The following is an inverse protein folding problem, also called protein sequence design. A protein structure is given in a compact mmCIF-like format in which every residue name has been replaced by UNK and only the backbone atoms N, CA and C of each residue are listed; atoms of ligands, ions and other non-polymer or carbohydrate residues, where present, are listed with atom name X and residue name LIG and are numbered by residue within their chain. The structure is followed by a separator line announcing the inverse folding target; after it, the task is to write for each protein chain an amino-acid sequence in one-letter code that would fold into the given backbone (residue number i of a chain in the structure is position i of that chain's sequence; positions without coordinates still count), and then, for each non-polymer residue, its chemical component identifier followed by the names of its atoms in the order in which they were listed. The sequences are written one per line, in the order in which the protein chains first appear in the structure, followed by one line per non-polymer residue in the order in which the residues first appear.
data_IF_290872450770
#
_entry.id   IF_290872450770
#
_cell.length_a   1.000
_cell.length_b   1.000
_cell.length_c   1.000
_cell.angle_alpha   90.00
_cell.angle_beta   90.00
_cell.angle_gamma   90.00
#
_symmetry.space_group_name_H-M   'P 1'
#
loop_
_entity.id
_entity.type
_entity.pdbx_description
1 polymer ?
#
# COMPACT_ATOMS: atom_id res chain seq x y z
N UNK A 1 -12.18 -12.09 0.77
CA UNK A 1 -11.93 -11.21 1.43
C UNK A 1 -10.94 -11.21 2.66
N UNK A 2 -9.47 -10.41 2.70
CA UNK A 2 -9.33 -10.97 3.49
C UNK A 2 -8.71 -9.16 4.86
N UNK A 3 -8.06 -9.46 5.28
CA UNK A 3 -7.83 -8.25 6.81
C UNK A 3 -6.54 -8.34 7.04
N UNK A 4 -5.71 -7.39 7.28
CA UNK A 4 -4.25 -7.14 7.61
C UNK A 4 -4.81 -6.25 9.13
N UNK A 5 -4.03 -6.67 10.04
CA UNK A 5 -4.08 -6.25 11.43
C UNK A 5 -2.68 -5.68 11.65
N UNK A 6 -2.96 -4.24 11.59
CA UNK A 6 -1.63 -3.48 12.22
C UNK A 6 -1.10 -2.77 13.28
N UNK A 7 -0.84 -3.46 14.45
CA UNK A 7 -1.06 -2.47 15.69
C UNK A 7 -2.40 -2.50 16.29
N UNK A 8 -3.45 -1.48 16.65
CA UNK A 8 -4.38 -2.02 16.70
C UNK A 8 -5.32 -1.35 15.42
N UNK A 9 -5.00 -1.46 14.81
CA UNK A 9 -6.06 -0.99 13.25
C UNK A 9 -6.19 -2.41 12.57
N UNK A 10 -7.44 -2.99 11.86
CA UNK A 10 -7.93 -3.85 11.29
C UNK A 10 -8.07 -3.27 9.93
N UNK A 11 -7.65 -3.53 8.67
CA UNK A 11 -7.79 -2.92 7.63
C UNK A 11 -8.35 -4.30 6.52
N UNK A 12 -9.31 -3.70 5.81
CA UNK A 12 -9.81 -4.73 4.84
C UNK A 12 -9.10 -4.79 3.29
N UNK A 13 -8.01 -5.45 2.82
CA UNK A 13 -7.26 -5.12 1.89
C UNK A 13 -7.85 -5.17 0.28
N UNK A 14 -9.49 -5.41 0.30
CA UNK A 14 -10.54 -4.75 -0.59
C UNK A 14 -10.22 -3.19 -1.18
N UNK A 15 -9.84 -2.44 0.07
CA UNK A 15 -9.99 -1.05 0.16
C UNK A 15 -8.73 -0.62 -0.15
N UNK A 16 -7.46 -1.36 0.15
CA UNK A 16 -6.31 -1.05 -0.15
C UNK A 16 -5.95 -0.48 -1.80
N UNK A 17 -5.83 0.60 -2.56
CA UNK A 17 -5.54 0.66 -3.98
C UNK A 17 -4.27 0.93 -3.89
N UNK A 18 -3.12 0.53 -3.05
CA UNK A 18 -1.70 1.38 -3.23
C UNK A 18 -1.18 1.20 -2.22
N UNK A 19 0.26 0.79 -2.27
CA UNK A 19 1.36 0.86 -0.56
C UNK A 19 2.53 1.48 -1.56
N UNK A 20 2.69 1.86 -0.65
CA UNK A 20 4.59 2.98 -0.28
C UNK A 20 5.32 2.25 0.22
N UNK A 21 6.29 1.40 -0.08
CA UNK A 21 7.20 0.46 0.56
C UNK A 21 8.53 1.12 1.08
N UNK A 22 8.69 2.51 0.10
CA UNK A 22 9.89 3.79 0.18
C UNK A 22 9.53 4.64 0.49
N UNK A 23 9.07 5.43 1.68
CA UNK A 23 8.81 6.49 1.77
C UNK A 23 9.69 7.01 3.13
N UNK A 24 9.64 8.30 3.49
CA UNK A 24 10.27 9.69 4.26
C UNK A 24 9.41 10.18 4.95
N UNK A 25 9.50 10.78 6.36
CA UNK A 25 8.50 11.35 7.19
C UNK A 25 9.65 12.64 6.70
N UNK A 26 9.00 13.74 7.25
CA UNK A 26 9.68 15.25 7.03
C UNK A 26 11.01 15.04 7.76
N UNK A 27 10.86 14.17 9.27
CA UNK A 27 12.04 13.37 10.09
C UNK A 27 13.05 12.94 9.06
N UNK A 28 12.92 12.46 7.85
CA UNK A 28 13.86 11.48 7.40
C UNK A 28 13.42 10.14 8.06
N UNK A 29 12.46 9.72 9.10
CA UNK A 29 12.47 7.90 9.53
C UNK A 29 11.54 7.66 8.30
N UNK A 30 12.10 6.32 8.14
CA UNK A 30 11.73 5.31 7.05
C UNK A 30 10.11 5.04 7.98
N UNK A 31 9.70 5.06 6.62
CA UNK A 31 7.91 5.01 6.70
C UNK A 31 7.18 4.60 5.33
N UNK A 32 6.29 3.55 5.70
CA UNK A 32 5.38 3.02 4.65
C UNK A 32 4.10 3.76 5.26
N UNK A 33 3.26 3.66 3.92
CA UNK A 33 2.02 4.79 2.67
C UNK A 33 1.28 3.94 2.60
N UNK A 34 -0.19 3.12 3.14
CA UNK A 34 -0.67 2.50 2.45
C UNK A 34 -2.01 3.86 1.92
N UNK A 35 -2.51 3.81 0.66
CA UNK A 35 -4.12 4.42 0.07
C UNK A 35 -5.02 3.56 0.01
N UNK A 36 -5.94 3.96 0.87
CA UNK A 36 -7.41 3.34 1.36
C UNK A 36 -8.16 4.03 -0.13
N UNK A 37 -8.84 3.31 -0.85
CA UNK A 37 -10.15 4.04 -1.60
C UNK A 37 -11.25 3.63 -1.12
N UNK A 38 -12.24 4.08 -0.18
CA UNK A 38 -13.35 3.22 0.92
C UNK A 38 -14.26 3.94 -0.20
N UNK A 39 -15.33 3.17 -0.85
CA UNK A 39 -16.51 3.90 -1.44
C UNK A 39 -17.43 4.75 -0.78
N UNK A 40 -17.64 5.72 -1.20
CA UNK A 40 -18.87 6.75 -0.14
C UNK A 40 -20.15 6.28 -1.13
N UNK A 41 -20.88 5.77 -0.18
CA UNK A 41 -22.20 4.99 -0.60
C UNK A 41 -22.94 6.32 -0.81
N UNK A 42 -23.98 6.00 -1.67
CA UNK A 42 -24.67 7.37 -1.90
C UNK A 42 -25.90 7.79 -1.09
N UNK A 43 -25.73 7.17 -0.07
CA UNK A 43 -27.20 7.38 0.92
C UNK A 43 -26.51 8.96 1.43
N UNK A 44 -25.87 9.47 1.30
CA UNK A 44 -25.29 11.01 1.73
C UNK A 44 -24.98 12.40 0.57
N UNK A 45 -25.26 11.22 -0.85
CA UNK A 45 -25.33 12.40 -1.93
C UNK A 45 -26.35 12.79 -1.96
N UNK A 46 -26.99 14.44 -1.44
CA UNK A 46 -28.43 14.43 -1.64
C UNK A 46 -28.46 14.97 -3.73
N UNK A 47 -29.22 14.47 -4.30
CA UNK A 47 -29.85 14.51 -5.84
C UNK A 47 -29.11 15.39 -6.17
N UNK A 48 -28.27 16.31 -6.31
CA UNK A 48 -28.25 17.64 -6.90
C UNK A 48 -26.03 17.56 -7.10
N UNK A 49 -25.81 16.93 -6.75
CA UNK A 49 -24.08 16.61 -6.51
C UNK A 49 -23.43 15.96 -8.36
N UNK A 50 -23.32 17.40 -8.91
CA UNK A 50 -23.05 16.72 -10.54
C UNK A 50 -21.53 16.59 -10.22
N UNK A 51 -20.80 15.53 -9.20
CA UNK A 51 -19.55 15.12 -9.41
C UNK A 51 -19.01 14.05 -8.91
N UNK A 52 -18.75 12.88 -9.76
CA UNK A 52 -18.31 11.28 -9.36
C UNK A 52 -17.33 11.11 -8.59
N UNK A 53 -17.02 11.53 -6.91
CA UNK A 53 -16.30 11.31 -6.11
C UNK A 53 -17.02 9.81 -5.68
N UNK A 54 -16.66 8.74 -6.27
CA UNK A 54 -17.09 7.46 -6.02
C UNK A 54 -16.70 6.69 -5.12
N UNK A 55 -15.21 7.19 -4.40
CA UNK A 55 -14.15 7.02 -3.53
C UNK A 55 -13.64 7.87 -3.12
N UNK A 56 -13.73 7.66 -1.02
CA UNK A 56 -12.44 8.91 -0.63
C UNK A 56 -11.62 8.01 -0.85
N UNK A 57 -10.55 8.45 -0.78
CA UNK A 57 -9.17 8.40 -0.49
C UNK A 57 -8.12 8.89 0.28
N UNK A 58 -7.87 8.20 1.07
CA UNK A 58 -6.69 8.34 2.53
C UNK A 58 -5.62 7.64 2.60
N UNK A 59 -4.44 8.40 2.59
CA UNK A 59 -3.19 7.91 3.17
C UNK A 59 -2.99 8.12 4.45
N UNK A 60 -2.55 6.18 5.20
CA UNK A 60 -2.33 6.36 6.18
C UNK A 60 -0.49 5.67 5.90
N UNK A 61 0.07 6.62 7.21
CA UNK A 61 1.48 6.76 7.37
C UNK A 61 1.71 5.70 8.43
N UNK A 62 2.50 5.06 8.07
CA UNK A 62 3.17 3.83 9.48
C UNK A 62 4.39 4.12 9.40
N UNK A 63 5.11 4.05 10.94
CA UNK A 63 6.70 4.18 11.23
C UNK A 63 6.92 2.96 11.86
N UNK A 64 8.25 3.21 12.57
CA UNK A 64 8.71 2.05 13.40
C UNK A 64 8.75 0.07 12.90
N UNK A 65 7.89 0.13 14.01
CA UNK A 65 7.66 -1.62 13.63
C UNK A 65 6.53 -1.78 12.97
N UNK A 66 5.65 -1.27 13.00
CA UNK A 66 4.77 -1.51 11.88
C UNK A 66 4.80 -1.14 10.56
N UNK A 67 5.80 -0.03 10.20
CA UNK A 67 6.26 0.17 8.72
C UNK A 67 7.11 -1.50 8.70
N UNK A 68 8.44 -1.64 9.67
CA UNK A 68 9.30 -2.79 9.35
C UNK A 68 8.31 -3.95 9.05
N UNK A 69 7.01 -4.42 9.44
CA UNK A 69 6.23 -5.36 9.43
C UNK A 69 5.31 -5.63 8.20
N UNK A 70 4.76 -4.32 7.81
CA UNK A 70 4.08 -4.19 6.70
C UNK A 70 5.27 -4.03 5.21
N UNK A 71 6.35 -3.83 5.56
CA UNK A 71 7.68 -3.88 4.45
C UNK A 71 7.99 -5.17 4.41
N UNK A 72 7.58 -6.19 5.15
CA UNK A 72 8.13 -7.12 5.02
C UNK A 72 7.06 -8.34 4.56
N UNK A 73 5.78 -8.28 5.01
CA UNK A 73 4.60 -8.66 4.36
C UNK A 73 4.62 -8.41 3.08
N UNK A 74 4.66 -7.06 2.63
CA UNK A 74 4.67 -6.91 0.92
C UNK A 74 5.93 -6.91 0.15
N UNK A 75 6.86 -7.03 0.71
CA UNK A 75 7.77 -7.78 -0.09
C UNK A 75 7.64 -8.90 -0.13
N UNK A 76 6.98 -9.87 0.32
CA UNK A 76 7.21 -11.58 0.17
C UNK A 76 6.35 -11.66 -1.00
N UNK A 77 6.90 -12.48 -1.71
CA UNK A 77 6.28 -12.96 -3.45
C UNK A 77 5.15 -13.81 -2.97
N UNK A 78 4.77 -14.37 -1.87
CA UNK A 78 3.39 -15.09 -1.45
C UNK A 78 2.27 -14.20 -1.49
N UNK A 79 2.98 -13.32 -0.82
CA UNK A 79 1.68 -11.88 -0.67
C UNK A 79 1.71 -11.09 -2.06
N UNK A 80 2.53 -10.58 -2.81
CA UNK A 80 2.24 -9.83 -3.51
C UNK A 80 3.09 -10.33 -4.84
N UNK A 81 2.31 -10.05 -5.93
CA UNK A 81 2.56 -10.66 -7.15
C UNK A 81 3.87 -10.15 -8.20
N UNK A 82 5.25 -9.82 -7.76
CA UNK A 82 6.20 -9.66 -9.01
C UNK A 82 5.57 -9.45 -10.31
N UNK A 83 5.36 -8.42 -10.65
CA UNK A 83 4.84 -7.84 -12.21
C UNK A 83 6.31 -7.91 -12.78
N UNK A 84 7.39 -7.63 -12.20
CA UNK A 84 8.67 -7.54 -12.58
C UNK A 84 9.87 -8.52 -13.06
N UNK A 85 10.32 -9.04 -13.88
CA UNK A 85 11.23 -10.28 -13.68
C UNK A 85 12.27 -9.86 -13.08
N UNK A 86 12.12 -10.75 -12.01
CA UNK A 86 13.52 -11.32 -11.23
C UNK A 86 15.01 -11.01 -11.76
N UNK A 87 15.37 -9.79 -11.70
CA UNK A 87 17.04 -10.27 -12.57
C UNK A 87 17.35 -11.47 -12.48
N UNK A 88 17.63 -11.70 -13.43
CA UNK A 88 18.74 -12.90 -13.43
C UNK A 88 20.26 -12.44 -13.15
N UNK A 89 20.48 -13.01 -12.33
CA UNK A 89 21.97 -12.80 -11.85
C UNK A 89 22.89 -12.53 -12.89
N UNK A 90 23.36 -11.47 -12.98
CA UNK A 90 24.26 -10.92 -14.04
C UNK A 90 25.51 -11.73 -14.05
N UNK A 91 25.59 -12.81 -15.20
CA UNK A 91 26.94 -13.70 -15.31
C UNK A 91 27.64 -12.85 -15.12
N UNK A 92 28.66 -12.45 -14.39
CA UNK A 92 29.87 -12.37 -14.08
C UNK A 92 31.24 -12.44 -15.53
N UNK A 93 30.30 -11.52 -16.78
CA UNK A 93 31.73 -12.06 -17.88
C UNK A 93 33.16 -11.99 -17.17
N UNK A 94 33.77 -12.96 -16.80
CA UNK A 94 35.32 -12.47 -16.94
C UNK A 94 35.62 -12.31 -18.58
N UNK A 95 36.01 -11.33 -18.92
CA UNK A 95 36.62 -11.08 -20.10
C UNK A 95 38.00 -11.47 -19.61
N UNK A 96 38.59 -12.47 -20.80
CA UNK A 96 40.22 -13.03 -20.58
C UNK A 96 40.55 -12.27 -21.71
#
# INVERSE_FOLDING_TARGET
MAFLKIGNIILNTNYIASVKLESQTFSGERSISILIATPRFPLLAGADSTSPELYHYEWLHFTGKQAQGLRDYFSSYNNVIDLLPQEEPEQCERIR
#
